data_IF_718423732968
#
_entry.id   IF_718423732968
#
_cell.length_a   1.000
_cell.length_b   1.000
_cell.length_c   1.000
_cell.angle_alpha   90.00
_cell.angle_beta   90.00
_cell.angle_gamma   90.00
#
_symmetry.space_group_name_H-M   'P 1'
#
loop_
_entity.id
_entity.type
_entity.pdbx_description
1 polymer ?
#
# COMPACT_ATOMS: atom_id res chain seq x y z
N UNK A 1 -22.86 -15.36 3.22
CA UNK A 1 -22.19 -14.07 4.05
C UNK A 1 -21.56 -14.33 4.84
N UNK A 2 -22.02 -15.17 5.96
CA UNK A 2 -21.62 -14.97 7.34
C UNK A 2 -20.23 -15.84 7.20
N UNK A 3 -19.64 -16.67 5.98
CA UNK A 3 -17.93 -16.82 5.91
C UNK A 3 -17.41 -16.32 5.41
N UNK A 4 -17.86 -15.17 4.49
CA UNK A 4 -16.76 -14.16 4.16
C UNK A 4 -16.66 -12.69 5.41
N UNK A 5 -17.75 -12.69 5.84
CA UNK A 5 -17.84 -11.53 7.30
C UNK A 5 -16.19 -12.00 7.87
N UNK A 6 -16.57 -13.80 8.65
CA UNK A 6 -15.73 -14.35 9.42
C UNK A 6 -14.01 -13.84 8.77
N UNK A 7 -13.84 -14.48 7.38
CA UNK A 7 -12.76 -14.16 6.61
C UNK A 7 -11.83 -12.58 6.98
N UNK A 8 -13.13 -11.40 6.86
CA UNK A 8 -12.84 -10.25 7.08
C UNK A 8 -12.28 -9.93 8.54
N UNK A 9 -13.13 -10.23 9.26
CA UNK A 9 -13.08 -10.16 10.96
C UNK A 9 -11.19 -10.59 11.26
N UNK A 10 -11.17 -11.96 10.71
CA UNK A 10 -9.98 -12.46 10.87
C UNK A 10 -8.54 -11.90 10.04
N UNK A 11 -8.72 -11.37 8.90
CA UNK A 11 -8.03 -10.56 8.47
C UNK A 11 -7.40 -9.41 9.10
N UNK A 12 -8.60 -8.91 9.18
CA UNK A 12 -8.31 -7.15 10.17
C UNK A 12 -7.44 -7.42 11.62
N UNK A 13 -8.35 -8.75 11.75
CA UNK A 13 -7.30 -8.84 13.74
C UNK A 13 -6.53 -9.21 13.66
N UNK A 14 -5.64 -10.20 12.20
CA UNK A 14 -4.48 -10.28 11.93
C UNK A 14 -3.40 -8.78 11.99
N UNK A 15 -4.31 -8.42 10.69
CA UNK A 15 -2.98 -7.08 10.66
C UNK A 15 -2.87 -6.54 11.55
N UNK A 16 -4.38 -5.83 12.30
CA UNK A 16 -4.04 -5.36 13.56
C UNK A 16 -3.36 -5.60 14.64
N UNK A 17 -2.50 -6.53 14.89
CA UNK A 17 -2.47 -8.13 15.74
C UNK A 17 -0.88 -7.65 15.39
N UNK A 18 -0.23 -7.52 14.14
CA UNK A 18 1.17 -7.47 13.27
C UNK A 18 1.66 -5.84 13.72
N UNK A 19 0.21 -5.01 13.51
CA UNK A 19 0.70 -3.30 14.06
C UNK A 19 0.83 -3.36 15.35
N UNK A 20 -0.16 -3.85 16.06
CA UNK A 20 0.03 -3.70 17.71
C UNK A 20 1.77 -4.92 18.47
N UNK A 21 2.36 -5.30 17.29
CA UNK A 21 3.41 -6.19 17.93
C UNK A 21 3.17 -7.59 18.47
N UNK A 22 1.63 -7.95 18.61
CA UNK A 22 1.54 -9.22 18.67
C UNK A 22 2.31 -10.59 18.08
N UNK A 23 3.02 -11.73 18.92
CA UNK A 23 3.79 -12.55 18.87
C UNK A 23 2.65 -13.47 17.50
N UNK A 24 1.58 -13.53 18.39
CA UNK A 24 0.94 -14.78 17.55
C UNK A 24 -0.14 -13.97 16.81
N UNK A 25 0.14 -13.05 15.75
CA UNK A 25 -0.59 -12.24 15.04
C UNK A 25 -1.31 -13.07 13.74
N UNK A 26 -0.35 -13.86 13.68
CA UNK A 26 0.10 -14.70 11.85
C UNK A 26 -1.58 -15.62 11.98
N UNK A 27 -1.76 -16.25 14.07
CA UNK A 27 -2.52 -17.25 13.94
C UNK A 27 -3.89 -16.76 13.47
N UNK A 28 -4.34 -15.21 13.90
CA UNK A 28 -5.61 -14.60 13.34
C UNK A 28 -6.36 -14.67 11.90
N UNK A 29 -5.08 -15.26 10.87
CA UNK A 29 -5.97 -14.94 9.85
C UNK A 29 -6.35 -16.32 8.87
N UNK A 30 -7.05 -16.16 8.20
CA UNK A 30 -7.47 -17.16 7.52
C UNK A 30 -6.78 -18.08 6.15
N UNK A 31 -6.38 -18.78 6.66
CA UNK A 31 -5.23 -18.93 5.54
C UNK A 31 -5.22 -19.78 4.61
N UNK A 32 -6.66 -20.46 4.58
CA UNK A 32 -7.74 -21.19 3.27
C UNK A 32 -7.29 -20.50 2.22
N UNK A 33 -7.84 -21.91 1.44
CA UNK A 33 -8.40 -21.02 0.14
C UNK A 33 -9.31 -20.10 0.24
N UNK A 34 -10.43 -20.12 0.97
CA UNK A 34 -11.30 -19.23 0.34
C UNK A 34 -11.01 -17.66 1.06
N UNK A 35 -9.56 -17.89 2.55
CA UNK A 35 -9.35 -16.74 2.88
C UNK A 35 -8.35 -15.70 1.90
N UNK A 36 -7.76 -16.47 1.23
CA UNK A 36 -6.84 -16.06 0.32
C UNK A 36 -7.95 -15.51 -0.53
N UNK A 37 -9.12 -15.93 -0.86
CA UNK A 37 -10.02 -14.87 -2.18
C UNK A 37 -10.82 -14.02 -1.46
N UNK A 38 -11.24 -14.09 -0.64
CA UNK A 38 -11.50 -13.25 0.28
C UNK A 38 -11.03 -11.57 0.77
N UNK A 39 -9.33 -11.92 1.02
CA UNK A 39 -8.48 -11.24 1.16
C UNK A 39 -8.25 -10.58 -0.24
N UNK A 40 -8.67 -10.32 -1.57
CA UNK A 40 -8.42 -9.96 -2.70
C UNK A 40 -9.78 -8.68 -2.79
N UNK A 41 -10.76 -8.80 -1.92
CA UNK A 41 -12.04 -8.19 -1.05
C UNK A 41 -10.68 -6.81 -0.60
N UNK A 42 -10.00 -6.76 -0.06
CA UNK A 42 -8.78 -5.40 0.57
C UNK A 42 -9.08 -4.32 -0.33
N UNK A 43 -8.71 -4.51 -1.70
CA UNK A 43 -9.13 -3.27 -2.19
C UNK A 43 -10.12 -2.64 -2.34
N UNK A 44 -11.22 -3.27 -2.54
CA UNK A 44 -12.58 -2.98 -2.96
C UNK A 44 -13.05 -2.30 -1.29
N UNK A 45 -12.24 -3.08 0.21
CA UNK A 45 -12.52 -2.39 1.03
C UNK A 45 -12.25 -0.35 1.17
N UNK A 46 -10.68 -0.40 0.75
CA UNK A 46 -10.07 0.88 0.68
C UNK A 46 -10.47 1.94 -0.33
N UNK A 47 -11.23 1.14 -1.71
CA UNK A 47 -11.46 1.96 -2.63
C UNK A 47 -12.15 3.26 -2.14
N UNK A 48 -13.38 3.35 -1.43
CA UNK A 48 -14.20 4.38 -0.81
C UNK A 48 -13.22 5.47 -0.13
N UNK A 49 -12.62 5.13 0.45
CA UNK A 49 -10.86 6.28 1.46
C UNK A 49 -10.54 6.54 0.17
N UNK A 50 -10.03 5.87 -1.08
CA UNK A 50 -9.07 6.34 -2.25
C UNK A 50 -9.99 7.41 -2.94
N UNK A 51 -10.96 7.34 -3.17
CA UNK A 51 -12.06 8.05 -3.85
C UNK A 51 -12.40 9.19 -3.12
N UNK A 52 -12.39 9.49 -1.65
CA UNK A 52 -12.84 10.90 -1.18
C UNK A 52 -11.49 11.09 -1.18
N UNK A 53 -10.04 10.81 -0.77
CA UNK A 53 -9.13 11.32 -0.86
C UNK A 53 -8.79 12.02 -1.89
N UNK A 54 -9.29 11.65 -3.63
CA UNK A 54 -9.31 12.37 -4.43
C UNK A 54 -9.75 13.30 -5.04
N UNK A 55 -11.24 13.80 -4.10
CA UNK A 55 -11.83 15.02 -4.07
C UNK A 55 -11.38 16.01 -3.21
N UNK A 56 -10.39 16.00 -2.18
CA UNK A 56 -9.92 17.00 -1.28
C UNK A 56 -8.51 18.17 -2.79
N UNK A 57 -9.58 18.83 -2.22
CA UNK A 57 -8.62 20.03 -3.02
C UNK A 57 -7.97 20.90 -1.97
N UNK A 58 -6.46 21.08 -2.02
CA UNK A 58 -5.59 22.10 -1.29
C UNK A 58 -5.30 23.09 -2.45
N UNK A 59 -5.24 24.03 -1.65
CA UNK A 59 -4.70 25.66 -2.27
C UNK A 59 -3.29 25.63 -2.56
N UNK A 60 -1.92 25.56 -3.07
CA UNK A 60 -0.71 25.90 -3.27
C UNK A 60 -0.51 27.10 -3.28
N UNK A 61 0.74 27.71 -2.71
CA UNK A 61 1.26 28.73 -2.17
C UNK A 61 0.91 29.89 -2.99
N UNK A 62 1.11 29.11 -4.08
CA UNK A 62 0.74 30.34 -5.92
C UNK A 62 -1.13 30.62 -5.98
N UNK A 63 -1.64 30.14 -4.87
CA UNK A 63 -3.43 30.55 -4.95
C UNK A 63 -4.07 29.48 -5.90
N UNK A 64 -3.70 29.12 -6.55
CA UNK A 64 -4.33 27.46 -7.49
C UNK A 64 -4.71 26.63 -6.72
N UNK A 65 -5.84 26.12 -6.90
CA UNK A 65 -6.48 24.50 -6.24
C UNK A 65 -5.90 23.39 -7.13
N UNK A 66 -5.32 22.84 -6.15
CA UNK A 66 -5.06 21.38 -6.69
C UNK A 66 -5.44 20.17 -6.09
N UNK A 67 -5.55 18.98 -6.37
CA UNK A 67 -5.92 17.49 -5.91
C UNK A 67 -5.18 17.04 -4.93
N UNK A 68 -5.43 16.97 -3.94
CA UNK A 68 -4.64 15.76 -3.20
C UNK A 68 -3.98 14.51 -4.16
N UNK A 69 -5.02 14.21 -5.05
CA UNK A 69 -4.67 12.89 -5.48
C UNK A 69 -5.41 12.99 -6.84
N UNK A 70 -4.97 12.95 -8.00
CA UNK A 70 -6.37 12.43 -9.08
C UNK A 70 -6.14 10.94 -9.41
N UNK A 71 -7.91 10.72 -8.88
CA UNK A 71 -8.27 9.58 -9.23
C UNK A 71 -7.73 8.83 -10.64
N UNK A 72 -6.99 7.62 -10.49
CA UNK A 72 -7.01 6.94 -11.60
C UNK A 72 -7.16 5.55 -10.86
N UNK A 73 -8.39 4.98 -12.04
CA UNK A 73 -8.04 3.74 -11.75
C UNK A 73 -7.68 2.36 -12.39
N UNK A 74 -6.80 2.74 -13.36
CA UNK A 74 -6.17 1.89 -13.60
C UNK A 74 -4.69 1.98 -13.12
N UNK A 75 -4.13 3.05 -12.38
CA UNK A 75 -2.89 3.07 -11.49
C UNK A 75 -3.69 2.10 -10.13
N UNK A 76 -4.88 2.68 -9.87
CA UNK A 76 -5.47 1.64 -8.35
C UNK A 76 -5.33 -0.13 -8.71
N UNK A 77 -5.90 -0.10 -9.56
CA UNK A 77 -5.60 -1.55 -9.88
C UNK A 77 -4.64 -1.98 -10.29
N UNK A 78 -3.76 -1.63 -11.10
CA UNK A 78 -1.98 -1.92 -10.94
C UNK A 78 -1.67 -1.88 -9.97
N UNK A 79 -1.70 -1.13 -8.96
CA UNK A 79 -0.77 -1.00 -7.30
C UNK A 79 -1.46 -2.16 -6.54
N UNK A 80 -2.51 -2.86 -6.46
CA UNK A 80 -3.07 -3.81 -6.29
C UNK A 80 -2.32 -5.07 -6.77
N UNK A 81 -2.56 -5.42 -7.81
CA UNK A 81 -1.99 -6.77 -8.61
C UNK A 81 -0.96 -6.39 -8.82
N UNK A 82 -0.21 -5.21 -9.07
CA UNK A 82 1.54 -6.06 -9.52
C UNK A 82 2.46 -6.17 -8.86
N UNK A 83 2.30 -6.12 -7.26
CA UNK A 83 3.09 -6.81 -5.85
C UNK A 83 2.46 -8.35 -6.46
N UNK A 84 1.48 -8.90 -5.88
CA UNK A 84 1.00 -10.21 -6.35
C UNK A 84 1.88 -10.81 -7.08
N UNK A 85 1.52 -10.80 -8.53
CA UNK A 85 1.99 -11.02 -9.40
C UNK A 85 3.38 -11.78 -9.63
N UNK A 86 3.89 -10.06 -8.90
CA UNK A 86 5.37 -10.34 -9.07
C UNK A 86 5.70 -11.37 -7.88
N UNK A 87 5.07 -11.65 -6.76
CA UNK A 87 5.87 -12.73 -5.32
C UNK A 87 5.42 -13.73 -5.95
N UNK A 88 4.68 -14.27 -6.46
CA UNK A 88 3.88 -16.23 -6.96
C UNK A 88 5.53 -16.17 -7.16
N UNK A 89 6.15 -15.90 -8.62
CA UNK A 89 7.71 -16.56 -8.97
C UNK A 89 8.54 -16.08 -7.97
N UNK A 90 8.24 -15.10 -7.70
CA UNK A 90 9.34 -14.82 -6.71
C UNK A 90 9.35 -16.05 -5.40
N UNK A 91 8.39 -16.28 -4.99
CA UNK A 91 8.66 -17.18 -3.72
C UNK A 91 8.79 -18.53 -4.21
N UNK A 92 8.96 -19.15 -5.85
CA UNK A 92 9.28 -20.47 -6.28
C UNK A 92 10.80 -19.87 -6.31
N UNK A 93 11.27 -18.63 -6.50
CA UNK A 93 12.79 -18.57 -6.61
C UNK A 93 13.60 -18.85 -5.05
N UNK A 94 12.95 -18.12 -4.35
CA UNK A 94 13.06 -18.34 -2.73
C UNK A 94 13.16 -19.69 -1.78
N UNK A 95 12.22 -20.48 -2.31
CA UNK A 95 11.95 -21.66 -2.00
C UNK A 95 10.79 -21.37 -1.12
N UNK A 96 9.60 -20.38 -1.17
CA UNK A 96 8.66 -20.31 -0.09
C UNK A 96 7.26 -20.57 -0.89
N UNK A 97 7.23 -21.34 -2.09
CA UNK A 97 5.79 -21.55 -2.70
C UNK A 97 4.92 -21.77 -1.90
N UNK A 98 5.02 -22.74 -0.65
CA UNK A 98 4.03 -22.74 0.18
C UNK A 98 3.51 -21.69 0.99
N UNK A 99 4.49 -20.93 1.13
CA UNK A 99 3.68 -19.75 2.38
C UNK A 99 3.31 -18.47 0.90
N UNK A 100 3.33 -18.36 -0.21
CA UNK A 100 3.01 -17.59 -0.92
C UNK A 100 1.66 -17.01 -0.52
N UNK A 101 0.92 -17.56 -0.38
CA UNK A 101 -0.76 -17.70 -0.24
C UNK A 101 -1.13 -17.46 0.80
N UNK A 102 -0.41 -17.69 1.93
CA UNK A 102 -0.58 -17.03 3.28
C UNK A 102 -0.17 -15.43 3.60
N UNK A 103 1.21 -15.03 2.78
CA UNK A 103 1.88 -14.35 2.74
C UNK A 103 0.96 -13.25 1.69
N UNK A 104 0.23 -13.69 1.28
CA UNK A 104 -0.58 -12.70 -0.05
C UNK A 104 -2.05 -12.11 0.93
N UNK A 105 -2.55 -13.06 2.00
CA UNK A 105 -3.66 -13.39 2.48
C UNK A 105 -2.93 -12.03 3.74
N UNK A 106 -2.03 -12.01 4.42
CA UNK A 106 -1.23 -11.34 5.18
C UNK A 106 -1.24 -9.61 4.14
N UNK A 107 -0.46 -9.41 3.46
CA UNK A 107 -0.19 -8.68 2.67
C UNK A 107 -1.65 -7.51 2.37
N UNK A 108 -2.52 -8.30 1.60
CA UNK A 108 -3.74 -7.52 1.56
C UNK A 108 -4.59 -6.93 2.04
N UNK A 109 -4.59 -7.79 3.53
CA UNK A 109 -5.06 -7.06 4.68
C UNK A 109 -4.38 -6.04 5.77
N UNK A 110 -3.29 -6.21 5.33
CA UNK A 110 -1.88 -5.22 5.80
C UNK A 110 -2.44 -3.78 5.34
N UNK A 111 -2.60 -3.76 3.97
CA UNK A 111 -2.49 -2.94 3.19
C UNK A 111 -3.98 -2.01 3.90
N UNK A 112 -4.94 -3.13 4.08
CA UNK A 112 -5.97 -1.69 4.54
C UNK A 112 -5.73 -0.79 5.50
N UNK A 113 -4.71 -1.60 6.36
CA UNK A 113 -4.38 -0.72 8.05
C UNK A 113 -3.67 0.15 7.23
N UNK A 114 -2.30 -0.24 6.18
CA UNK A 114 -1.63 0.94 5.65
C UNK A 114 -2.02 2.27 5.01
N UNK A 115 -3.32 1.92 4.49
CA UNK A 115 -3.63 3.10 3.87
C UNK A 115 -4.65 3.86 5.00
N UNK A 116 -5.55 3.06 6.16
CA UNK A 116 -6.10 4.13 7.09
C UNK A 116 -5.28 4.67 7.97
N UNK A 117 -3.94 4.35 8.41
CA UNK A 117 -2.63 4.69 9.05
C UNK A 117 -2.73 6.39 8.02
N UNK A 118 -2.05 6.06 6.71
CA UNK A 118 -1.62 6.63 5.90
C UNK A 118 -2.30 7.89 5.80
N UNK A 119 -3.85 8.47 5.85
CA UNK A 119 -4.28 9.21 6.26
C UNK A 119 -4.05 10.32 7.17
N UNK A 120 -3.72 9.96 8.30
CA UNK A 120 -3.47 11.14 9.52
C UNK A 120 -2.48 12.01 8.81
N UNK A 121 -0.94 11.25 8.47
CA UNK A 121 -0.56 12.74 8.12
C UNK A 121 -0.45 13.50 6.59
N UNK A 122 -1.94 12.79 5.87
CA UNK A 122 -1.92 13.71 4.72
C UNK A 122 -2.73 15.02 5.07
N UNK A 123 -3.53 14.81 5.98
CA UNK A 123 -4.77 15.84 6.59
C UNK A 123 -3.91 16.83 7.35
N UNK A 124 -2.82 16.10 8.11
CA UNK A 124 -1.81 17.19 8.83
C UNK A 124 -1.11 18.20 7.83
N UNK A 125 -0.93 17.77 6.81
CA UNK A 125 -0.64 18.74 5.58
C UNK A 125 -1.60 19.54 5.07
N UNK A 126 -2.55 19.21 5.23
CA UNK A 126 -3.45 19.89 4.25
C UNK A 126 -4.35 20.80 5.38
N UNK A 127 -3.85 20.78 6.78
CA UNK A 127 -4.54 21.87 7.71
C UNK A 127 -3.88 22.72 8.42
N UNK A 128 -2.45 22.69 7.98
CA UNK A 128 -1.46 24.01 8.06
C UNK A 128 -0.91 23.80 9.44
N UNK A 129 -1.73 22.88 10.56
CA UNK A 129 -1.71 22.98 12.15
C UNK A 129 -0.07 22.55 12.45
N UNK A 130 0.82 21.99 11.89
CA UNK A 130 1.83 21.79 12.46
C UNK A 130 3.45 22.27 11.54
N UNK A 131 2.90 23.22 10.82
CA UNK A 131 3.96 23.54 9.91
C UNK A 131 4.49 22.54 8.90
N UNK A 132 5.12 22.90 7.85
CA UNK A 132 5.79 21.59 7.05
C UNK A 132 7.27 21.07 6.96
N UNK A 133 7.34 21.29 8.34
CA UNK A 133 8.62 20.66 8.76
C UNK A 133 8.20 19.98 9.51
N UNK A 134 6.98 19.68 10.59
CA UNK A 134 6.68 19.32 11.12
C UNK A 134 5.71 17.86 10.89
N UNK A 135 5.05 18.04 9.82
CA UNK A 135 4.24 17.37 8.94
C UNK A 135 5.19 16.21 8.26
N UNK A 136 6.27 16.79 7.62
CA UNK A 136 7.17 16.24 6.99
C UNK A 136 8.14 15.24 8.09
N UNK A 137 8.39 15.56 9.57
CA UNK A 137 8.81 14.77 10.38
C UNK A 137 8.25 13.31 10.53
N UNK A 138 6.56 13.69 10.63
CA UNK A 138 5.48 12.65 11.12
C UNK A 138 5.33 11.78 9.48
N UNK A 139 5.09 12.17 8.70
CA UNK A 139 5.52 11.41 6.99
C UNK A 139 6.29 10.33 7.54
N UNK A 140 7.59 10.75 7.81
CA UNK A 140 8.91 9.80 7.97
C UNK A 140 8.86 9.29 8.95
N UNK A 141 8.31 9.32 10.12
CA UNK A 141 8.27 8.59 11.54
C UNK A 141 7.20 7.37 11.00
N UNK A 142 5.89 7.92 10.36
CA UNK A 142 4.76 7.02 9.94
C UNK A 142 5.18 6.19 8.75
N UNK A 143 6.17 6.67 7.60
CA UNK A 143 6.40 5.63 6.68
C UNK A 143 7.23 4.45 7.23
N UNK A 144 8.41 4.89 7.94
CA UNK A 144 9.75 4.06 8.28
C UNK A 144 8.32 3.13 9.78
N UNK A 145 7.72 3.54 10.25
CA UNK A 145 7.01 2.32 11.46
C UNK A 145 6.22 1.38 10.45
N UNK A 146 5.30 1.85 9.34
CA UNK A 146 4.85 1.58 8.08
C UNK A 146 5.75 -0.09 7.37
N UNK A 147 6.74 0.56 7.34
CA UNK A 147 8.12 -0.75 6.61
C UNK A 147 7.96 -1.39 7.62
N UNK A 148 8.27 -1.25 8.81
CA UNK A 148 8.75 -2.02 10.04
C UNK A 148 7.64 -3.10 10.18
N UNK A 149 6.45 -2.13 9.90
CA UNK A 149 5.30 -3.21 9.82
C UNK A 149 5.04 -4.23 9.10
N UNK A 150 5.42 -3.66 7.42
CA UNK A 150 5.88 -4.63 6.31
C UNK A 150 6.50 -5.83 6.59
N UNK A 151 7.50 -5.42 6.87
CA UNK A 151 9.06 -6.45 7.05
C UNK A 151 8.85 -7.55 8.31
N UNK A 152 8.08 -7.44 9.29
CA UNK A 152 7.53 -8.33 10.23
C UNK A 152 6.70 -9.25 9.73
N UNK A 153 5.60 -8.48 8.68
CA UNK A 153 4.59 -9.08 7.93
C UNK A 153 4.98 -10.50 6.92
N UNK A 154 6.19 -9.47 6.38
CA UNK A 154 6.84 -10.86 5.10
C UNK A 154 7.60 -11.87 6.15
N UNK A 155 8.55 -11.39 6.91
CA UNK A 155 9.70 -12.73 8.11
C UNK A 155 8.85 -13.51 8.23
N UNK A 156 7.29 -13.09 8.98
CA UNK A 156 7.05 -14.22 9.78
C UNK A 156 5.73 -14.56 8.90
N UNK A 157 5.23 -14.28 8.12
CA UNK A 157 4.30 -15.31 7.03
C UNK A 157 5.22 -16.28 6.01
N UNK A 158 6.35 -15.38 5.29
CA UNK A 158 7.21 -16.52 4.29
C UNK A 158 7.95 -17.25 5.10
N UNK A 159 8.34 -17.15 6.28
CA UNK A 159 9.45 -17.87 7.53
C UNK A 159 10.99 -17.55 6.84
N UNK A 160 10.79 -16.23 6.76
CA UNK A 160 12.05 -15.84 6.00
C UNK A 160 13.24 -14.96 7.05
N UNK A 161 14.64 -14.82 6.64
CA UNK A 161 15.40 -14.28 7.25
C UNK A 161 15.20 -12.77 6.97
N UNK A 162 15.49 -11.81 7.88
CA UNK A 162 15.67 -10.58 8.17
C UNK A 162 16.40 -9.53 7.09
N UNK A 163 16.98 -10.31 6.35
CA UNK A 163 17.63 -9.82 4.49
C UNK A 163 16.91 -10.18 3.47
N UNK A 164 15.97 -10.89 3.81
CA UNK A 164 15.18 -11.45 2.62
C UNK A 164 13.85 -10.77 2.76
N UNK A 165 13.50 -10.42 3.68
CA UNK A 165 12.09 -9.88 4.70
C UNK A 165 12.54 -8.07 3.79
N UNK A 166 13.48 -7.79 4.13
CA UNK A 166 14.03 -6.24 3.40
C UNK A 166 13.85 -6.39 1.92
N UNK A 167 14.67 -7.41 1.53
CA UNK A 167 14.36 -7.37 -0.05
C UNK A 167 13.03 -7.44 -0.78
N UNK A 168 11.87 -8.01 0.15
CA UNK A 168 10.85 -8.35 -0.35
C UNK A 168 10.07 -7.16 0.02
N UNK A 169 9.92 -6.11 0.98
CA UNK A 169 9.67 -5.08 1.51
C UNK A 169 10.10 -3.49 -0.25
N UNK A 170 11.23 -4.08 -0.11
CA UNK A 170 12.05 -2.94 -1.25
C UNK A 170 11.27 -3.76 -2.72
N UNK A 171 11.06 -4.33 -2.62
CA UNK A 171 10.48 -5.16 -4.13
C UNK A 171 9.03 -4.47 -4.15
N UNK A 172 8.42 -4.82 -3.10
CA UNK A 172 7.04 -4.03 -2.93
C UNK A 172 7.06 -2.74 -3.06
N UNK A 173 8.12 -2.07 -2.51
CA UNK A 173 8.04 -0.40 -3.20
C UNK A 173 8.33 0.09 -4.51
N UNK A 174 9.13 -1.30 -4.92
CA UNK A 174 9.42 -0.88 -6.65
C UNK A 174 8.02 -1.24 -7.62
N UNK A 175 7.63 -2.04 -6.81
CA UNK A 175 5.85 -2.32 -7.48
C UNK A 175 5.45 -1.16 -7.70
N UNK A 176 5.42 -0.39 -6.60
CA UNK A 176 4.02 1.04 -6.80
C UNK A 176 4.97 1.95 -7.87
N UNK A 177 5.95 2.11 -7.97
CA UNK A 177 6.63 2.71 -9.34
C UNK A 177 6.08 2.21 -10.58
N UNK A 178 6.34 0.45 -10.65
CA UNK A 178 5.85 0.40 -12.19
C UNK A 178 4.85 0.27 -12.08
N UNK A 179 3.55 0.31 -11.06
CA UNK A 179 2.43 0.72 -11.27
C UNK A 179 2.25 1.98 -11.90
N UNK A 180 2.92 3.03 -11.39
CA UNK A 180 2.69 4.77 -11.79
C UNK A 180 3.33 4.33 -13.26
N UNK A 181 4.29 3.69 -13.86
CA UNK A 181 4.98 3.73 -15.01
C UNK A 181 3.54 3.12 -15.95
N UNK A 182 3.08 2.30 -15.44
CA UNK A 182 2.20 1.22 -16.06
C UNK A 182 0.89 1.98 -16.53
N UNK A 183 0.66 2.92 -15.50
CA UNK A 183 -0.70 4.11 -15.94
C UNK A 183 -0.86 5.08 -16.46
N UNK A 184 0.51 5.41 -17.17
CA UNK A 184 1.33 6.86 -18.15
C UNK A 184 1.72 7.74 -16.75
N UNK A 185 1.64 7.47 -15.68
CA UNK A 185 1.90 8.81 -14.85
C UNK A 185 3.30 9.81 -14.92
N UNK A 186 4.23 9.09 -16.20
CA UNK A 186 5.66 9.42 -16.21
C UNK A 186 5.40 10.92 -17.57
N UNK A 187 3.88 10.41 -18.34
CA UNK A 187 3.99 11.42 -19.57
C UNK A 187 3.14 12.79 -19.27
N UNK A 188 3.15 12.84 -18.09
CA UNK A 188 2.11 14.04 -17.55
C UNK A 188 3.23 15.11 -16.98
N UNK A 189 4.56 14.40 -16.92
CA UNK A 189 5.73 15.49 -16.57
C UNK A 189 6.22 17.15 -17.53
N UNK A 190 5.74 17.76 -17.68
CA UNK A 190 5.97 19.31 -18.32
C UNK A 190 7.03 18.60 -19.46
N UNK A 191 6.59 19.42 -20.42
CA UNK A 191 7.94 18.98 -21.94
C UNK A 191 8.80 19.96 -21.73
N UNK A 192 9.73 19.64 -22.28
CA UNK A 192 10.78 21.14 -22.48
C UNK A 192 10.25 21.70 -23.29
N UNK A 193 10.21 23.10 -23.11
CA UNK A 193 9.44 24.30 -24.45
C UNK A 193 9.59 23.43 -25.82
N UNK A 194 9.04 23.85 -26.73
CA UNK A 194 9.23 23.16 -27.96
C UNK A 194 10.19 23.93 -28.56
N UNK A 195 10.88 23.66 -29.75
CA UNK A 195 11.91 24.70 -30.07
C UNK A 195 11.44 25.58 -30.92
N UNK A 196 11.52 26.85 -30.62
CA UNK A 196 10.90 28.14 -31.28
C UNK A 196 10.48 28.03 -33.23
N UNK A 197 9.37 28.64 -33.31
CA UNK A 197 8.52 28.16 -34.73
C UNK A 197 9.62 28.77 -35.77
N UNK A 198 9.82 28.34 -36.50
CA UNK A 198 10.84 28.62 -37.85
C UNK A 198 10.79 29.54 -38.57
N UNK A 199 10.88 30.78 -37.82
CA UNK A 199 10.45 32.05 -38.80
C UNK A 199 11.18 31.83 -40.49
#
# INVERSE_FOLDING_TARGET
MQAIGASIQAGLRGAIGFLANKPNAKDAFDLSLHGVAVSFLAPLIVLPLHLMLSTLEFTTPDGSNANLMKFDIWYYILRWVTFPIIMIPLAVLIDRKNQVLSFLVGWNWSNVVIEAISILPIFLLASSATGAIGAQIILMVVGVYLMIYRWRIAKSLLSIGGWSATAIVAIDMLSTYVAIVLSGGLGDLPQPPGPPPAS
#
